data_IF_582304175267
#
_entry.id   IF_582304175267
#
_cell.length_a   1.000
_cell.length_b   1.000
_cell.length_c   1.000
_cell.angle_alpha   90.00
_cell.angle_beta   90.00
_cell.angle_gamma   90.00
#
_symmetry.space_group_name_H-M   'P 1'
#
loop_
_entity.id
_entity.type
_entity.pdbx_description
1 polymer ?
#
# COMPACT_ATOMS: atom_id res chain seq x y z
N UNK A 1 5.35 -77.81 -2.73
CA UNK A 1 6.74 -77.44 -3.37
C UNK A 1 7.28 -76.96 -1.84
N UNK A 2 8.51 -77.45 -1.19
CA UNK A 2 9.08 -76.56 -0.06
C UNK A 2 9.62 -75.85 -0.51
N UNK A 3 10.25 -74.89 0.27
CA UNK A 3 11.33 -73.80 0.65
C UNK A 3 11.20 -73.25 2.01
N UNK A 4 11.43 -73.99 3.46
CA UNK A 4 12.74 -73.93 4.00
C UNK A 4 13.89 -72.35 4.57
N UNK A 5 13.23 -72.35 6.06
CA UNK A 5 14.31 -72.37 6.79
C UNK A 5 15.00 -70.67 6.94
N UNK A 6 14.74 -69.88 7.98
CA UNK A 6 15.27 -69.93 9.10
C UNK A 6 15.21 -68.55 10.30
N UNK A 7 14.96 -69.25 11.31
CA UNK A 7 15.04 -68.09 12.25
C UNK A 7 16.29 -68.16 13.27
N UNK A 8 16.55 -66.67 13.72
CA UNK A 8 17.15 -66.51 14.68
C UNK A 8 16.81 -64.91 15.36
N UNK A 9 16.43 -64.28 16.33
CA UNK A 9 16.61 -65.11 17.67
C UNK A 9 17.73 -64.24 18.29
N UNK A 10 17.78 -63.18 19.35
CA UNK A 10 18.61 -63.21 20.91
C UNK A 10 17.63 -61.77 21.54
N UNK A 11 17.96 -62.26 22.30
CA UNK A 11 17.01 -60.35 23.34
C UNK A 11 18.52 -59.87 24.36
N UNK A 12 17.85 -59.03 24.92
CA UNK A 12 18.40 -58.54 26.09
C UNK A 12 19.49 -57.59 26.21
N UNK A 13 19.60 -56.10 26.54
CA UNK A 13 19.92 -55.85 27.92
C UNK A 13 20.00 -54.15 28.16
N UNK A 14 18.80 -53.57 29.31
CA UNK A 14 18.77 -52.40 29.51
C UNK A 14 20.19 -52.29 30.40
N UNK A 15 21.39 -51.41 30.42
CA UNK A 15 22.13 -51.11 31.50
C UNK A 15 22.79 -49.45 31.67
N UNK A 16 21.54 -49.27 32.39
CA UNK A 16 21.67 -47.55 33.14
C UNK A 16 23.46 -47.71 33.20
N UNK A 17 24.32 -46.79 33.19
CA UNK A 17 25.06 -46.27 34.05
C UNK A 17 25.29 -44.77 34.45
N UNK A 18 25.11 -44.61 35.82
CA UNK A 18 25.55 -43.20 36.51
C UNK A 18 27.26 -42.98 36.91
N UNK A 19 27.14 -41.63 36.55
CA UNK A 19 28.28 -40.71 37.28
C UNK A 19 29.31 -40.61 36.20
N UNK A 20 30.28 -39.67 36.51
CA UNK A 20 30.39 -38.74 37.84
C UNK A 20 30.96 -37.26 37.74
N UNK A 21 30.63 -35.98 38.76
CA UNK A 21 30.83 -35.43 38.86
C UNK A 21 31.07 -33.60 37.93
N UNK A 22 29.68 -33.05 38.55
CA UNK A 22 30.28 -31.28 38.11
C UNK A 22 31.02 -30.61 38.43
N UNK A 23 32.01 -30.07 37.47
CA UNK A 23 33.12 -28.77 38.48
C UNK A 23 32.20 -27.66 38.68
N UNK A 24 32.54 -27.04 39.67
CA UNK A 24 31.83 -25.68 39.92
C UNK A 24 32.92 -24.85 39.05
N UNK A 25 32.77 -23.80 38.75
CA UNK A 25 33.43 -22.24 38.24
C UNK A 25 32.90 -21.19 39.79
N UNK A 26 34.14 -21.01 39.95
CA UNK A 26 34.85 -19.81 40.69
C UNK A 26 34.01 -18.52 40.56
N UNK A 27 33.73 -17.60 41.29
CA UNK A 27 33.72 -16.28 40.96
C UNK A 27 34.56 -15.31 40.71
N UNK A 28 34.53 -14.61 39.23
CA UNK A 28 35.29 -13.95 39.04
C UNK A 28 34.48 -12.26 39.29
N UNK A 29 34.83 -12.07 40.25
CA UNK A 29 34.25 -10.04 39.84
C UNK A 29 35.01 -9.38 38.46
N UNK A 30 34.33 -8.99 38.05
CA UNK A 30 34.47 -7.96 36.82
C UNK A 30 33.72 -6.67 36.76
N UNK A 31 34.78 -5.79 37.16
CA UNK A 31 34.44 -4.33 36.90
C UNK A 31 33.10 -3.26 36.60
N UNK A 32 32.67 -2.45 37.78
CA UNK A 32 31.96 -1.38 36.79
C UNK A 32 32.54 -0.69 35.57
N UNK A 33 31.09 -1.01 34.41
CA UNK A 33 30.63 0.09 33.10
C UNK A 33 30.44 1.45 34.16
N UNK A 34 31.08 1.83 33.91
CA UNK A 34 30.81 3.99 33.93
C UNK A 34 30.11 4.06 32.74
N UNK A 35 28.75 4.29 33.01
CA UNK A 35 27.86 4.84 32.10
C UNK A 35 28.45 6.19 31.36
N UNK A 36 28.93 6.83 30.13
CA UNK A 36 29.06 8.40 29.79
C UNK A 36 27.34 9.22 30.32
N UNK A 37 27.64 10.19 31.08
CA UNK A 37 26.35 10.98 30.91
C UNK A 37 27.11 12.11 29.92
N UNK A 38 26.53 12.62 28.90
CA UNK A 38 26.15 13.36 27.91
C UNK A 38 24.78 13.60 27.89
N UNK A 39 24.24 15.06 28.96
CA UNK A 39 23.49 15.77 28.70
C UNK A 39 23.42 16.50 27.80
N UNK A 40 22.44 16.35 27.05
CA UNK A 40 22.39 17.52 25.74
C UNK A 40 20.99 18.48 26.46
N UNK A 41 21.36 19.57 26.46
CA UNK A 41 20.11 20.44 27.09
C UNK A 41 19.65 20.67 25.44
N UNK A 42 17.85 20.42 25.40
CA UNK A 42 17.26 21.37 24.03
C UNK A 42 17.64 22.34 23.57
N UNK A 43 17.99 23.12 22.70
CA UNK A 43 17.97 24.27 22.19
C UNK A 43 16.39 24.61 21.50
N UNK A 44 15.71 25.83 21.85
CA UNK A 44 14.93 25.76 21.74
C UNK A 44 15.03 27.34 20.80
N UNK A 45 14.69 26.77 19.63
CA UNK A 45 14.34 27.80 18.48
C UNK A 45 12.89 28.53 18.45
N UNK A 46 12.63 29.69 18.53
CA UNK A 46 11.75 30.48 19.09
C UNK A 46 11.91 31.22 17.29
N UNK A 47 10.53 30.55 16.32
CA UNK A 47 10.32 31.57 15.02
C UNK A 47 9.23 32.61 15.60
N UNK A 48 10.06 33.75 15.41
CA UNK A 48 8.91 35.22 15.37
C UNK A 48 8.60 35.67 13.77
N UNK A 49 7.41 35.57 13.80
CA UNK A 49 6.26 35.57 12.58
C UNK A 49 6.07 37.08 12.71
N UNK A 50 6.71 38.34 11.79
CA UNK A 50 6.32 39.31 11.37
C UNK A 50 5.04 39.22 10.34
N UNK A 51 3.76 39.96 10.70
CA UNK A 51 3.07 40.07 9.47
C UNK A 51 3.41 41.38 8.72
N UNK A 52 3.16 41.24 7.43
CA UNK A 52 3.23 42.19 6.10
C UNK A 52 1.98 42.21 5.99
N UNK A 53 1.60 43.63 5.75
CA UNK A 53 0.28 44.14 5.31
C UNK A 53 0.37 44.10 3.73
N UNK A 54 -1.02 43.23 3.39
CA UNK A 54 -1.27 42.99 2.12
C UNK A 54 -1.87 44.03 1.47
N UNK A 55 -1.71 44.83 0.47
CA UNK A 55 -2.25 45.86 -0.42
C UNK A 55 -3.16 45.32 -1.48
N UNK A 56 -4.02 45.32 -1.91
CA UNK A 56 -4.82 44.74 -2.73
C UNK A 56 -4.66 45.70 -3.94
N UNK A 57 -5.02 44.72 -4.97
CA UNK A 57 -5.18 45.84 -6.77
C UNK A 57 -6.28 45.28 -6.45
N UNK A 58 -6.88 46.72 -7.23
CA UNK A 58 -8.41 46.44 -7.50
C UNK A 58 -8.61 45.73 -8.90
N UNK A 59 -9.36 44.91 -9.05
CA UNK A 59 -9.67 43.70 -10.10
C UNK A 59 -10.47 44.40 -11.06
N UNK A 60 -9.81 44.79 -12.66
CA UNK A 60 -10.90 44.67 -13.56
C UNK A 60 -11.89 43.63 -14.35
N UNK A 61 -12.83 44.29 -14.02
CA UNK A 61 -14.07 42.97 -14.62
C UNK A 61 -13.93 42.99 -15.72
N UNK A 62 -13.85 41.67 -16.37
CA UNK A 62 -14.30 40.83 -18.01
C UNK A 62 -15.27 40.66 -17.85
N UNK A 63 -16.41 40.39 -18.88
CA UNK A 63 -18.18 40.02 -19.09
C UNK A 63 -17.80 39.09 -20.14
N UNK A 64 -18.02 38.06 -20.10
CA UNK A 64 -18.57 37.07 -21.66
C UNK A 64 -19.65 36.61 -21.31
N UNK A 65 -20.38 37.24 -22.14
CA UNK A 65 -21.91 37.23 -22.58
C UNK A 65 -22.09 35.61 -23.42
N UNK A 66 -22.29 34.66 -22.88
CA UNK A 66 -23.20 33.48 -24.04
C UNK A 66 -24.60 33.53 -23.94
N UNK A 67 -25.07 34.16 -24.67
CA UNK A 67 -26.56 33.64 -24.60
C UNK A 67 -27.36 32.42 -25.06
N UNK A 68 -28.23 31.55 -23.71
CA UNK A 68 -29.06 30.34 -24.19
C UNK A 68 -30.17 30.50 -23.39
N UNK A 69 -31.31 30.43 -23.75
CA UNK A 69 -32.67 30.76 -23.49
C UNK A 69 -33.14 28.93 -22.46
N UNK A 70 -33.20 29.97 -21.28
CA UNK A 70 -34.47 29.51 -19.89
C UNK A 70 -33.77 30.10 -18.68
N UNK A 71 -34.62 30.95 -18.40
CA UNK A 71 -34.36 31.85 -16.62
C UNK A 71 -34.20 30.61 -15.42
N UNK A 72 -33.27 30.88 -15.27
CA UNK A 72 -32.50 30.63 -13.68
C UNK A 72 -31.01 31.44 -13.61
N UNK A 73 -30.93 32.50 -13.36
CA UNK A 73 -29.63 33.22 -12.61
C UNK A 73 -29.01 32.07 -11.58
N UNK A 74 -27.80 32.11 -11.97
CA UNK A 74 -27.28 31.17 -11.05
C UNK A 74 -25.45 32.02 -10.96
N UNK A 75 -25.29 32.62 -9.96
CA UNK A 75 -24.08 33.02 -9.68
C UNK A 75 -23.11 31.94 -8.87
N UNK A 76 -22.07 31.87 -10.03
CA UNK A 76 -21.29 30.58 -9.54
C UNK A 76 -19.75 31.16 -9.73
N UNK A 77 -19.35 31.65 -8.27
CA UNK A 77 -18.10 32.33 -8.18
C UNK A 77 -17.06 31.27 -7.87
N UNK A 78 -16.20 31.12 -9.02
CA UNK A 78 -14.77 30.53 -9.28
C UNK A 78 -13.90 31.00 -8.14
N UNK A 79 -13.17 30.56 -7.31
CA UNK A 79 -11.82 30.63 -6.63
C UNK A 79 -11.26 30.35 -6.75
N UNK A 80 -10.06 30.57 -7.66
CA UNK A 80 -8.92 30.50 -8.47
C UNK A 80 -7.78 30.63 -7.49
N UNK A 81 -7.68 29.66 -6.75
CA UNK A 81 -6.33 29.38 -5.59
C UNK A 81 -5.23 28.95 -6.61
N UNK A 82 -4.47 29.76 -6.65
CA UNK A 82 -2.83 30.18 -7.06
C UNK A 82 -2.50 29.55 -5.83
N UNK A 83 -1.40 28.48 -6.21
CA UNK A 83 -0.23 28.44 -5.34
C UNK A 83 0.98 29.36 -5.34
N UNK A 84 1.48 29.26 -4.05
CA UNK A 84 2.25 30.80 -4.18
C UNK A 84 3.64 30.30 -4.55
N UNK A 85 4.87 30.33 -6.03
CA UNK A 85 5.90 30.29 -6.41
C UNK A 85 6.58 30.67 -5.60
N UNK A 86 7.24 30.54 -4.56
CA UNK A 86 8.50 31.23 -3.83
C UNK A 86 9.75 31.30 -4.88
N UNK A 87 9.80 32.79 -5.41
CA UNK A 87 10.78 33.02 -6.02
C UNK A 87 11.94 33.76 -5.41
N UNK A 88 13.29 33.14 -5.26
CA UNK A 88 14.22 33.52 -4.38
C UNK A 88 15.30 34.07 -5.93
N UNK A 89 15.05 35.82 -5.54
CA UNK A 89 16.19 36.18 -6.26
C UNK A 89 16.88 37.16 -5.59
N UNK A 90 18.24 36.70 -5.99
CA UNK A 90 19.48 37.04 -5.40
C UNK A 90 19.62 37.82 -6.41
N UNK A 91 19.79 39.03 -5.48
CA UNK A 91 20.00 40.75 -5.81
C UNK A 91 21.58 40.40 -5.69
N UNK A 92 22.31 40.56 -6.72
CA UNK A 92 23.77 41.11 -6.77
C UNK A 92 23.86 42.67 -6.56
N UNK A 93 24.59 43.12 -5.72
CA UNK A 93 24.99 44.53 -5.62
C UNK A 93 26.26 44.42 -5.47
N UNK A 94 27.36 45.17 -6.40
CA UNK A 94 29.24 44.86 -6.30
C UNK A 94 29.21 46.59 -5.80
N UNK A 95 30.55 46.10 -5.11
CA UNK A 95 31.39 47.21 -4.37
C UNK A 95 31.24 47.81 -3.13
N UNK A 96 32.33 47.51 -2.55
CA UNK A 96 33.25 48.01 -2.53
C UNK A 96 34.35 47.06 -1.15
N UNK A 97 35.68 46.58 -1.30
CA UNK A 97 36.43 46.33 -0.51
C UNK A 97 36.90 46.72 1.10
N UNK A 98 37.03 45.77 1.81
CA UNK A 98 38.15 46.00 3.50
C UNK A 98 38.48 44.16 3.46
N UNK A 99 39.60 44.13 4.02
CA UNK A 99 39.79 42.54 4.28
C UNK A 99 39.55 42.44 5.52
N UNK A 100 38.92 40.84 5.56
CA UNK A 100 38.68 40.60 6.96
C UNK A 100 38.68 39.01 6.79
N UNK A 101 39.91 38.03 7.92
CA UNK A 101 39.59 36.59 7.20
C UNK A 101 38.73 35.82 7.26
N UNK A 102 38.85 34.90 5.96
CA UNK A 102 37.93 34.18 6.01
C UNK A 102 37.88 32.70 6.83
N UNK A 103 37.50 32.23 7.82
CA UNK A 103 36.99 30.95 8.23
C UNK A 103 36.57 30.20 7.41
N UNK A 104 36.89 29.13 7.05
CA UNK A 104 36.25 28.19 5.83
C UNK A 104 35.74 27.38 6.53
N UNK A 105 33.98 28.10 7.37
CA UNK A 105 32.91 27.09 7.10
C UNK A 105 32.69 26.21 6.53
N UNK A 106 33.32 24.96 6.62
CA UNK A 106 32.64 23.83 5.04
C UNK A 106 31.15 23.43 5.81
N UNK A 107 30.03 24.17 4.98
CA UNK A 107 28.90 23.87 5.19
C UNK A 107 28.99 23.16 4.79
N UNK A 108 28.93 21.22 5.30
CA UNK A 108 28.89 20.39 5.16
C UNK A 108 27.07 20.26 4.44
N UNK A 109 26.80 20.37 2.98
CA UNK A 109 25.86 19.63 2.85
C UNK A 109 25.78 18.29 2.42
N UNK A 110 24.95 17.81 4.33
CA UNK A 110 24.45 16.25 4.69
C UNK A 110 23.38 15.99 3.17
N UNK A 111 23.80 15.46 2.33
CA UNK A 111 23.11 15.08 1.03
C UNK A 111 22.72 13.86 1.67
N UNK A 112 21.19 13.62 2.29
CA UNK A 112 20.36 12.74 2.86
C UNK A 112 20.34 11.83 1.54
N UNK A 113 20.93 10.66 1.02
CA UNK A 113 20.90 9.85 0.53
C UNK A 113 19.60 8.98 0.59
N UNK A 114 18.36 9.20 -0.36
CA UNK A 114 17.35 8.09 0.32
C UNK A 114 17.76 6.83 0.28
N UNK A 115 18.02 5.82 0.69
CA UNK A 115 18.34 4.37 0.73
C UNK A 115 16.77 4.05 -0.13
N UNK A 116 16.89 3.38 -1.30
CA UNK A 116 16.01 2.38 -1.71
C UNK A 116 15.71 1.27 -0.86
N UNK A 117 14.25 1.49 -0.37
CA UNK A 117 13.73 0.08 0.50
C UNK A 117 13.94 -1.05 -0.03
N UNK A 118 14.23 -1.89 0.46
CA UNK A 118 14.37 -3.60 0.08
C UNK A 118 13.07 -4.19 -0.61
N UNK A 119 13.10 -4.93 -1.09
CA UNK A 119 12.05 -5.78 -2.34
C UNK A 119 12.06 -6.59 -1.70
N UNK A 120 10.80 -7.54 -2.00
CA UNK A 120 10.70 -8.97 -1.74
C UNK A 120 11.94 -9.55 -2.53
N UNK A 121 11.98 -10.55 -2.54
CA UNK A 121 12.90 -11.71 -3.00
C UNK A 121 11.92 -12.20 -4.05
N UNK A 122 12.15 -12.00 -5.29
CA UNK A 122 11.16 -11.94 -6.82
C UNK A 122 12.34 -12.84 -7.57
N UNK A 123 13.52 -13.79 -6.96
CA UNK A 123 14.26 -14.93 -7.88
C UNK A 123 13.78 -16.06 -8.46
N UNK A 124 12.45 -16.15 -8.08
CA UNK A 124 11.29 -17.27 -8.24
C UNK A 124 9.70 -17.08 -9.05
N UNK A 125 10.18 -15.91 -9.71
CA UNK A 125 8.87 -15.30 -10.50
C UNK A 125 7.76 -15.16 -10.48
N UNK A 126 7.71 -14.70 -8.89
CA UNK A 126 6.70 -14.46 -7.53
C UNK A 126 6.01 -13.39 -7.64
N UNK A 127 6.19 -12.28 -8.76
CA UNK A 127 6.19 -11.05 -8.62
C UNK A 127 4.31 -10.93 -9.32
N UNK A 128 4.04 -9.57 -8.22
CA UNK A 128 2.56 -9.40 -8.32
C UNK A 128 1.77 -10.04 -7.49
N UNK A 129 0.18 -10.11 -8.43
CA UNK A 129 -0.55 -10.71 -7.89
C UNK A 129 -1.54 -11.96 -9.05
N UNK A 130 -1.78 -12.72 -7.94
CA UNK A 130 -2.83 -13.54 -8.72
C UNK A 130 -4.17 -12.85 -8.54
N UNK A 131 -4.74 -12.76 -9.61
CA UNK A 131 -6.32 -12.33 -10.07
C UNK A 131 -7.51 -13.63 -10.88
N UNK A 132 -8.52 -13.27 -10.53
CA UNK A 132 -10.26 -13.89 -11.11
C UNK A 132 -10.66 -12.67 -11.38
N UNK A 133 -11.73 -12.86 -12.96
CA UNK A 133 -12.96 -12.48 -13.21
C UNK A 133 -13.63 -12.97 -12.96
N UNK A 134 -14.98 -12.63 -12.59
CA UNK A 134 -15.98 -13.07 -12.41
C UNK A 134 -17.03 -12.53 -12.96
N UNK A 135 -18.17 -13.11 -13.76
CA UNK A 135 -20.00 -12.21 -13.83
C UNK A 135 -20.42 -12.83 -12.06
N UNK A 136 -21.67 -11.57 -12.22
CA UNK A 136 -22.24 -11.84 -11.24
C UNK A 136 -23.63 -11.18 -11.60
N UNK A 137 -24.62 -10.62 -10.94
CA UNK A 137 -26.24 -10.17 -11.70
C UNK A 137 -26.60 -9.58 -9.81
N UNK A 138 -25.73 -9.18 -9.23
CA UNK A 138 -26.08 -7.93 -8.41
C UNK A 138 -26.17 -6.87 -9.44
N UNK A 139 -27.58 -5.98 -8.87
CA UNK A 139 -28.05 -5.01 -9.35
C UNK A 139 -27.84 -3.84 -7.99
N UNK A 140 -27.65 -2.42 -8.11
CA UNK A 140 -27.32 -1.46 -7.10
C UNK A 140 -29.04 -0.34 -7.80
N UNK A 141 -29.62 -1.29 -6.67
CA UNK A 141 -31.12 -0.15 -6.54
C UNK A 141 -30.92 0.67 -5.77
N UNK A 142 -30.07 0.91 -4.81
CA UNK A 142 -29.61 1.59 -3.68
C UNK A 142 -28.39 2.09 -3.29
N UNK A 143 -28.03 3.20 -4.39
CA UNK A 143 -26.87 3.81 -4.47
C UNK A 143 -26.75 4.70 -3.59
N UNK A 144 -25.87 5.32 -2.95
CA UNK A 144 -24.11 4.37 -3.13
C UNK A 144 -24.48 2.99 -2.51
N UNK A 145 -24.68 2.70 -2.09
CA UNK A 145 -24.28 1.54 -0.48
C UNK A 145 -24.76 0.22 -1.45
N UNK A 146 -25.05 -0.29 -2.64
CA UNK A 146 -24.53 -1.36 -3.25
C UNK A 146 -25.57 -2.49 -2.58
N UNK A 147 -26.38 -2.33 -1.78
CA UNK A 147 -26.80 -3.65 -0.86
C UNK A 147 -27.06 -4.85 -0.91
N UNK A 148 -27.31 -5.08 -2.26
CA UNK A 148 -27.42 -6.24 -3.12
C UNK A 148 -26.00 -6.59 -2.92
N UNK A 149 -25.17 -6.04 -3.23
CA UNK A 149 -23.81 -6.95 -3.24
C UNK A 149 -23.67 -8.01 -2.01
N UNK A 150 -23.38 -8.95 -2.71
CA UNK A 150 -22.55 -10.03 -1.65
C UNK A 150 -21.74 -11.21 -2.08
N UNK A 151 -20.60 -10.66 -1.36
CA UNK A 151 -18.98 -11.15 -1.58
C UNK A 151 -18.60 -12.58 -2.07
N UNK A 152 -19.08 -13.66 -0.63
CA UNK A 152 -19.39 -14.87 -0.66
C UNK A 152 -19.83 -15.47 -1.74
N UNK A 153 -20.63 -14.76 -2.89
CA UNK A 153 -20.72 -15.27 -4.11
C UNK A 153 -19.19 -16.02 -4.64
N UNK A 154 -18.38 -15.13 -4.85
CA UNK A 154 -17.27 -15.16 -5.20
C UNK A 154 -16.06 -16.63 -4.55
N UNK A 155 -16.88 -17.20 -3.48
CA UNK A 155 -16.66 -18.79 -2.94
C UNK A 155 -16.62 -19.81 -3.92
N UNK A 156 -17.73 -19.99 -4.58
CA UNK A 156 -18.19 -20.86 -5.50
C UNK A 156 -18.66 -20.83 -6.75
N UNK A 157 -17.89 -19.40 -7.12
CA UNK A 157 -18.99 -18.95 -8.42
C UNK A 157 -17.00 -19.11 -9.62
N UNK A 158 -17.85 -20.26 -10.42
CA UNK A 158 -16.65 -19.84 -11.41
C UNK A 158 -15.51 -18.83 -12.38
N UNK A 159 -14.43 -18.51 -11.85
CA UNK A 159 -13.73 -17.67 -12.50
C UNK A 159 -13.80 -17.51 -14.07
N UNK A 160 -14.55 -16.47 -14.95
CA UNK A 160 -14.48 -16.49 -16.53
C UNK A 160 -12.66 -16.41 -16.70
N UNK A 161 -11.41 -15.66 -16.63
CA UNK A 161 -10.56 -15.93 -16.81
C UNK A 161 -9.72 -15.77 -15.59
N UNK A 162 -8.61 -16.48 -15.40
CA UNK A 162 -7.47 -16.17 -14.01
C UNK A 162 -5.99 -15.43 -14.88
N UNK A 163 -5.18 -14.72 -13.62
CA UNK A 163 -4.15 -14.10 -14.41
C UNK A 163 -3.35 -13.50 -13.57
N UNK A 164 -2.31 -13.04 -13.85
CA UNK A 164 -1.67 -12.67 -12.99
C UNK A 164 -1.14 -11.13 -12.81
N UNK A 165 -1.04 -10.52 -12.27
CA UNK A 165 -1.14 -9.04 -12.66
C UNK A 165 0.05 -8.01 -11.93
N UNK A 166 0.92 -7.25 -12.30
CA UNK A 166 2.02 -6.33 -11.84
C UNK A 166 1.53 -5.01 -10.75
N UNK A 167 0.15 -4.82 -11.09
CA UNK A 167 -0.84 -3.60 -10.97
C UNK A 167 -2.01 -3.97 -10.09
N UNK A 168 -2.34 -3.18 -9.68
CA UNK A 168 -3.69 -2.89 -8.89
C UNK A 168 -4.18 -1.65 -9.90
N UNK A 169 -5.84 -1.97 -10.28
CA UNK A 169 -6.86 -1.29 -10.41
C UNK A 169 -6.98 -0.74 -11.44
N UNK A 170 -7.93 0.01 -12.23
CA UNK A 170 -7.95 0.34 -13.37
C UNK A 170 -7.64 2.01 -13.62
N UNK A 171 -6.45 1.71 -15.08
CA UNK A 171 -5.95 2.86 -15.67
C UNK A 171 -6.53 4.55 -15.51
N UNK A 172 -6.54 5.17 -14.85
CA UNK A 172 -7.20 6.54 -14.78
C UNK A 172 -7.55 6.80 -15.99
N UNK A 173 -8.79 7.54 -16.62
CA UNK A 173 -9.09 8.05 -17.74
C UNK A 173 -9.41 6.66 -19.08
N UNK A 174 -9.85 5.35 -18.78
CA UNK A 174 -10.01 4.34 -19.47
C UNK A 174 -11.12 4.93 -19.73
N UNK A 175 -12.03 5.07 -20.93
CA UNK A 175 -13.06 5.18 -21.67
C UNK A 175 -14.41 4.17 -21.50
N UNK A 176 -14.67 3.82 -20.42
CA UNK A 176 -15.92 2.67 -19.85
C UNK A 176 -17.37 2.18 -20.90
N UNK A 177 -17.00 3.07 -21.65
CA UNK A 177 -18.27 3.06 -22.36
C UNK A 177 -17.87 2.18 -24.05
N UNK A 178 -16.72 1.59 -24.09
CA UNK A 178 -15.91 0.67 -24.89
C UNK A 178 -15.56 -0.43 -23.87
N UNK A 179 -15.89 -1.64 -25.13
CA UNK A 179 -14.75 -2.40 -24.32
C UNK A 179 -13.14 -2.73 -23.97
N UNK A 180 -12.54 -3.03 -22.95
CA UNK A 180 -11.09 -2.89 -22.86
C UNK A 180 -10.44 -3.90 -22.13
N UNK A 181 -9.35 -4.68 -22.09
CA UNK A 181 -8.35 -5.28 -21.17
C UNK A 181 -8.60 -4.63 -19.65
N UNK A 182 -8.79 -5.04 -18.59
CA UNK A 182 -8.50 -4.18 -17.40
C UNK A 182 -6.66 -4.66 -16.95
N UNK A 183 -6.30 -5.84 -17.42
CA UNK A 183 -4.70 -6.16 -17.26
C UNK A 183 -4.54 -6.12 -18.71
N UNK A 184 -3.15 -6.96 -18.83
CA UNK A 184 -2.52 -7.34 -20.22
C UNK A 184 -2.70 -8.92 -20.18
N UNK A 185 -3.28 -9.32 -21.13
CA UNK A 185 -3.31 -10.54 -22.02
C UNK A 185 -4.83 -11.03 -20.97
N UNK A 186 -5.93 -10.64 -20.32
CA UNK A 186 -6.96 -10.37 -20.09
C UNK A 186 -7.82 -9.66 -21.04
N UNK A 187 -9.27 -10.60 -21.18
CA UNK A 187 -9.96 -10.45 -22.45
C UNK A 187 -10.40 -8.97 -22.13
N UNK A 188 -10.82 -8.57 -23.42
CA UNK A 188 -11.22 -7.54 -23.93
C UNK A 188 -12.58 -7.58 -23.90
N UNK A 189 -13.52 -6.33 -22.72
CA UNK A 189 -14.66 -7.03 -22.91
C UNK A 189 -15.70 -5.58 -21.82
N UNK A 190 -16.84 -5.33 -21.79
CA UNK A 190 -17.06 -4.91 -21.19
C UNK A 190 -17.48 -4.83 -19.40
N UNK A 191 -17.54 -4.01 -18.48
CA UNK A 191 -16.92 -4.53 -17.25
C UNK A 191 -18.30 -3.89 -16.51
N UNK A 192 -19.56 -3.44 -17.04
CA UNK A 192 -20.46 -3.93 -15.98
C UNK A 192 -21.10 -5.28 -15.73
N UNK A 193 -21.39 -5.98 -14.55
CA UNK A 193 -21.86 -6.88 -13.97
C UNK A 193 -20.45 -7.57 -14.10
N UNK A 194 -19.33 -7.41 -13.52
CA UNK A 194 -17.90 -8.07 -13.01
C UNK A 194 -17.15 -7.66 -11.96
N UNK A 195 -16.93 -8.61 -11.37
CA UNK A 195 -15.88 -8.55 -10.24
C UNK A 195 -14.72 -9.31 -11.06
N UNK A 196 -13.92 -8.45 -9.91
CA UNK A 196 -12.02 -8.74 -10.00
C UNK A 196 -11.41 -9.22 -8.45
N UNK A 197 -11.15 -10.28 -8.69
CA UNK A 197 -10.58 -10.51 -7.56
C UNK A 197 -9.17 -10.49 -7.39
N UNK A 198 -8.28 -9.87 -6.46
CA UNK A 198 -6.77 -9.83 -6.18
C UNK A 198 -6.50 -10.68 -5.36
N UNK A 199 -5.29 -11.45 -5.06
CA UNK A 199 -4.64 -12.41 -3.92
C UNK A 199 -3.59 -12.16 -4.09
N UNK A 200 -2.55 -12.14 -3.08
CA UNK A 200 -1.27 -12.09 -2.62
C UNK A 200 -0.71 -11.61 -1.40
N UNK A 201 0.55 -11.67 -1.68
CA UNK A 201 1.46 -10.92 -0.16
C UNK A 201 1.98 -9.59 -0.57
N UNK A 202 1.55 -8.68 0.32
CA UNK A 202 2.46 -7.44 0.64
C UNK A 202 3.40 -7.50 1.53
N UNK A 203 4.65 -7.34 1.17
CA UNK A 203 6.12 -7.67 1.62
C UNK A 203 6.40 -6.04 2.46
N UNK A 204 6.78 -6.40 3.45
CA UNK A 204 7.05 -4.89 4.12
C UNK A 204 8.56 -5.26 4.15
N UNK A 205 9.22 -4.24 4.08
CA UNK A 205 10.59 -3.69 3.70
C UNK A 205 10.89 -3.77 4.97
N UNK A 206 9.96 -2.36 6.14
CA UNK A 206 10.62 -2.14 7.06
C UNK A 206 8.84 -2.23 8.23
N UNK A 207 9.52 -1.90 9.49
CA UNK A 207 8.68 -2.43 10.40
C UNK A 207 7.96 -1.19 10.70
N UNK A 208 6.50 -1.11 11.03
CA UNK A 208 5.83 0.04 11.44
C UNK A 208 4.44 -0.02 10.78
N UNK A 209 3.94 1.12 10.80
CA UNK A 209 2.00 1.30 10.25
C UNK A 209 2.07 1.68 9.01
N UNK A 210 1.79 0.78 8.29
CA UNK A 210 1.30 0.76 6.72
C UNK A 210 0.09 1.46 6.55
N UNK A 211 -0.25 2.35 5.34
CA UNK A 211 -1.68 2.61 5.00
C UNK A 211 -1.69 2.32 3.34
N UNK A 212 -3.30 1.62 3.44
CA UNK A 212 -4.00 1.08 2.39
C UNK A 212 -4.78 1.81 2.18
N UNK A 213 -4.63 2.65 0.90
CA UNK A 213 -6.01 3.75 0.62
C UNK A 213 -6.69 3.21 -0.57
N UNK A 214 -8.35 2.99 -0.77
CA UNK A 214 -8.66 3.64 -1.89
C UNK A 214 -9.71 4.64 -2.37
N UNK A 215 -8.91 5.64 -3.14
CA UNK A 215 -9.18 7.02 -2.78
C UNK A 215 -10.61 7.21 -3.24
N UNK A 216 -11.25 5.95 -4.28
CA UNK A 216 -12.81 5.77 -5.21
C UNK A 216 -12.62 4.70 -5.31
N UNK A 217 -13.95 3.99 -5.67
CA UNK A 217 -14.34 2.83 -6.06
C UNK A 217 -15.81 2.89 -6.48
N UNK A 218 -16.32 2.46 -7.80
CA UNK A 218 -17.23 2.60 -8.31
C UNK A 218 -17.43 1.02 -8.86
N UNK A 219 -18.38 0.14 -8.64
CA UNK A 219 -19.62 0.47 -7.60
C UNK A 219 -18.82 -0.05 -6.10
N UNK A 220 -17.69 -0.95 -6.36
CA UNK A 220 -17.43 -1.36 -4.32
C UNK A 220 -16.20 -2.04 -4.42
N UNK A 221 -15.24 -1.80 -3.56
CA UNK A 221 -14.11 -1.69 -3.36
C UNK A 221 -14.08 -2.74 -1.68
N UNK A 222 -13.55 -3.92 -1.86
CA UNK A 222 -12.89 -4.67 -0.63
C UNK A 222 -11.85 -5.19 -0.23
N UNK A 223 -11.16 -4.87 0.81
CA UNK A 223 -10.04 -4.83 1.44
C UNK A 223 -9.66 -6.14 2.74
N UNK A 224 -9.47 -7.21 2.61
CA UNK A 224 -9.10 -8.03 3.59
C UNK A 224 -7.52 -7.90 3.79
N UNK A 225 -7.22 -8.28 4.74
CA UNK A 225 -5.59 -8.72 5.73
C UNK A 225 -5.55 -9.94 6.40
N UNK A 226 -4.39 -10.83 5.88
CA UNK A 226 -3.58 -12.27 7.16
C UNK A 226 -5.16 -13.13 6.78
N UNK A 227 -5.83 -13.78 7.46
CA UNK A 227 -6.70 -14.29 7.83
C UNK A 227 -8.07 -14.32 6.81
N UNK A 228 -8.66 -13.40 7.12
CA UNK A 228 -9.61 -12.62 6.54
C UNK A 228 -9.20 -12.85 4.52
N UNK A 229 -7.95 -12.30 4.23
CA UNK A 229 -7.72 -12.19 3.24
C UNK A 229 -7.64 -14.00 2.39
N UNK A 230 -6.76 -15.31 3.47
CA UNK A 230 -6.59 -16.19 2.77
C UNK A 230 -8.30 -17.01 2.58
N UNK A 231 -9.72 -17.49 3.91
CA UNK A 231 -10.34 -18.01 3.82
C UNK A 231 -11.76 -17.41 4.36
N UNK A 232 -12.08 -16.29 5.20
CA UNK A 232 -13.03 -15.78 5.69
C UNK A 232 -13.01 -14.39 5.30
N UNK A 233 -13.42 -13.86 4.23
CA UNK A 233 -13.38 -13.13 3.91
C UNK A 233 -14.93 -12.96 3.02
N UNK A 234 -15.70 -11.41 3.76
CA UNK A 234 -17.21 -11.00 3.51
C UNK A 234 -17.37 -10.05 3.88
N UNK A 235 -17.97 -9.18 3.13
CA UNK A 235 -18.16 -7.70 2.94
C UNK A 235 -18.31 -7.42 4.28
N UNK A 236 -19.19 -7.89 5.17
CA UNK A 236 -19.31 -7.55 6.97
C UNK A 236 -17.78 -7.42 7.58
N UNK A 237 -16.68 -8.26 7.05
CA UNK A 237 -15.37 -8.08 7.80
C UNK A 237 -14.29 -7.07 7.14
N UNK A 238 -14.58 -7.05 5.88
CA UNK A 238 -13.49 -6.24 5.26
C UNK A 238 -12.77 -5.45 6.18
N UNK A 239 -11.69 -4.73 6.08
CA UNK A 239 -10.50 -4.24 6.28
C UNK A 239 -10.96 -2.80 6.05
N UNK A 240 -11.32 -2.80 5.20
CA UNK A 240 -11.42 -1.29 4.07
C UNK A 240 -12.76 -2.01 3.16
N UNK A 241 -13.92 -0.77 3.25
CA UNK A 241 -15.28 -1.12 1.91
C UNK A 241 -14.92 0.26 1.80
N UNK A 242 -14.56 0.42 0.05
CA UNK A 242 -14.96 1.76 -0.68
C UNK A 242 -16.35 1.54 -1.31
N UNK A 243 -17.14 2.50 -1.39
CA UNK A 243 -18.54 2.86 -2.25
C UNK A 243 -18.67 3.98 -2.94
N UNK A 244 -19.34 3.57 -4.59
CA UNK A 244 -19.81 4.88 -5.18
C UNK A 244 -21.18 5.35 -4.74
N UNK A 245 -21.45 6.93 -4.71
CA UNK A 245 -20.97 8.02 -5.17
C UNK A 245 -20.82 8.99 -3.73
N UNK A 246 -20.13 7.94 -2.64
CA UNK A 246 -20.53 8.78 -1.23
C UNK A 246 -19.12 9.27 -0.81
N UNK A 247 -17.89 8.94 -0.56
CA UNK A 247 -16.94 8.27 0.09
C UNK A 247 -15.99 9.50 -0.28
N UNK A 248 -15.39 10.45 0.91
CA UNK A 248 -13.77 10.54 0.97
C UNK A 248 -12.86 9.36 0.63
N UNK A 249 -11.64 9.55 -0.03
CA UNK A 249 -10.44 8.52 0.28
C UNK A 249 -10.81 7.68 1.57
N UNK A 250 -11.06 6.13 1.49
CA UNK A 250 -10.78 5.39 2.50
C UNK A 250 -9.32 4.80 2.77
N UNK A 251 -9.21 4.57 4.50
CA UNK A 251 -7.89 4.28 4.27
C UNK A 251 -8.10 3.04 5.75
N UNK A 252 -6.72 2.54 5.81
CA UNK A 252 -6.99 1.39 6.56
C UNK A 252 -5.66 1.09 6.98
N UNK A 253 -5.13 1.37 8.28
CA UNK A 253 -3.94 1.11 8.86
C UNK A 253 -3.69 -0.41 9.47
N UNK A 254 -2.57 -0.60 8.97
CA UNK A 254 -2.31 -2.05 9.82
C UNK A 254 -0.47 -1.70 10.23
N UNK A 255 -0.27 -2.61 11.42
CA UNK A 255 1.12 -2.71 11.43
C UNK A 255 2.27 -3.77 11.12
N UNK A 256 2.83 -3.85 10.62
CA UNK A 256 3.71 -4.87 9.68
C UNK A 256 5.05 -5.08 10.21
N UNK A 257 5.33 -6.34 10.63
CA UNK A 257 7.21 -6.44 10.82
C UNK A 257 7.97 -6.43 9.57
N UNK A 258 8.71 -5.95 9.77
CA UNK A 258 10.29 -6.16 8.40
C UNK A 258 10.36 -7.22 8.21
N UNK A 259 10.47 -7.99 6.80
CA UNK A 259 10.36 -9.00 5.92
C UNK A 259 9.69 -10.12 6.03
N UNK A 260 8.22 -9.64 6.66
CA UNK A 260 7.11 -10.36 6.56
C UNK A 260 6.47 -10.44 5.12
N UNK A 261 5.47 -11.42 4.57
CA UNK A 261 4.61 -11.30 3.85
C UNK A 261 3.32 -12.05 4.32
N UNK A 262 2.63 -10.71 4.35
CA UNK A 262 0.78 -9.81 4.59
C UNK A 262 0.14 -10.76 3.34
N UNK A 263 -0.87 -11.76 4.01
CA UNK A 263 -1.78 -11.89 3.13
C UNK A 263 -2.58 -10.88 2.95
N UNK A 264 -3.19 -10.93 1.53
CA UNK A 264 -3.60 -9.55 0.72
C UNK A 264 -4.46 -10.07 -0.39
N UNK A 265 -5.92 -9.67 0.04
CA UNK A 265 -7.10 -9.51 -1.07
C UNK A 265 -7.80 -8.30 -1.18
N UNK A 266 -8.13 -8.21 -2.54
CA UNK A 266 -8.88 -7.09 -2.83
C UNK A 266 -9.77 -7.78 -3.94
N UNK A 267 -10.91 -7.61 -3.98
CA UNK A 267 -12.10 -7.50 -4.37
C UNK A 267 -12.69 -5.79 -4.92
N UNK A 268 -12.94 -6.10 -6.16
CA UNK A 268 -13.22 -4.66 -6.89
C UNK A 268 -14.83 -5.65 -7.80
N UNK A 269 -16.10 -4.84 -7.64
CA UNK A 269 -17.44 -4.89 -8.48
C UNK A 269 -17.85 -3.85 -8.49
N UNK A 270 -18.33 -4.16 -9.78
CA UNK A 270 -19.08 -3.33 -11.02
C UNK A 270 -20.61 -3.71 -11.02
N UNK A 271 -21.61 -3.14 -10.83
CA UNK A 271 -23.34 -3.37 -11.04
C UNK A 271 -23.01 -2.73 -12.47
N UNK A 272 -23.17 -1.46 -12.47
CA UNK A 272 -23.95 -0.93 -14.04
C UNK A 272 -22.82 0.58 -14.17
N UNK A 273 -23.50 1.09 -15.35
CA UNK A 273 -22.83 2.64 -15.63
C UNK A 273 -21.48 2.70 -15.97
N UNK A 274 -20.73 3.48 -14.49
CA UNK A 274 -19.55 3.93 -14.44
C UNK A 274 -18.58 2.69 -13.91
N UNK A 275 -17.02 3.25 -13.83
CA UNK A 275 -16.29 2.37 -12.94
C UNK A 275 -14.68 2.91 -12.90
N UNK A 276 -14.32 2.42 -11.76
CA UNK A 276 -13.15 2.79 -11.03
C UNK A 276 -12.77 2.26 -9.86
N UNK A 277 -11.42 2.17 -9.81
CA UNK A 277 -10.96 1.24 -8.71
C UNK A 277 -9.48 1.25 -8.70
N UNK A 278 -8.85 2.10 -7.35
CA UNK A 278 -7.44 1.98 -7.60
C UNK A 278 -6.65 1.21 -6.13
N UNK A 279 -5.58 1.14 -5.86
CA UNK A 279 -5.26 0.60 -4.15
C UNK A 279 -3.75 1.64 -4.38
N UNK A 280 -3.76 2.08 -3.05
CA UNK A 280 -2.26 2.55 -2.78
C UNK A 280 -2.10 1.89 -1.68
N UNK A 281 -0.25 2.42 -1.42
CA UNK A 281 0.03 1.44 -0.37
C UNK A 281 1.31 2.58 0.33
N UNK A 282 0.80 3.11 1.84
CA UNK A 282 2.17 3.93 1.87
C UNK A 282 2.87 2.86 2.96
N UNK A 283 4.57 3.17 2.79
CA UNK A 283 4.81 2.00 4.27
C UNK A 283 5.14 3.40 4.89
N UNK A 284 5.89 2.97 6.38
CA UNK A 284 5.99 3.80 7.36
C UNK A 284 6.88 5.14 7.17
N UNK A 285 6.88 6.35 7.49
CA UNK A 285 7.49 7.55 7.32
C UNK A 285 6.55 8.26 6.12
N UNK A 286 5.12 7.82 5.26
CA UNK A 286 4.24 7.79 4.45
C UNK A 286 5.26 7.75 3.09
N UNK A 287 6.13 6.77 2.57
CA UNK A 287 6.78 6.53 1.56
C UNK A 287 5.70 5.85 0.66
N UNK A 288 5.51 6.15 -0.73
CA UNK A 288 4.43 5.25 -1.64
C UNK A 288 5.03 4.45 -1.78
N UNK A 289 4.57 2.77 -1.74
CA UNK A 289 5.33 1.66 -2.45
C UNK A 289 4.46 1.02 -3.72
N UNK A 290 3.40 1.44 -3.21
CA UNK A 290 2.17 1.50 -4.39
C UNK A 290 1.29 2.23 -5.03
N UNK A 291 2.11 2.16 -6.31
CA UNK A 291 0.46 3.50 -6.41
C UNK A 291 -0.76 2.93 -7.48
N UNK A 292 -2.09 4.01 -7.10
CA UNK A 292 -3.07 3.81 -7.41
C UNK A 292 -2.90 3.53 -9.07
N UNK A 293 -2.38 4.21 -9.60
CA UNK A 293 -1.88 5.01 -11.09
C UNK A 293 -1.49 2.99 -12.23
N UNK A 294 -2.03 2.07 -10.99
CA UNK A 294 -1.42 0.96 -12.34
C UNK A 294 -0.08 1.03 -12.29
N UNK A 295 0.68 1.93 -11.95
CA UNK A 295 2.52 1.06 -12.06
C UNK A 295 2.92 -0.13 -11.62
N UNK A 296 4.11 -0.93 -12.37
CA UNK A 296 4.44 -2.24 -11.57
C UNK A 296 5.07 -1.89 -10.12
N UNK A 297 4.51 -3.10 -9.87
CA UNK A 297 4.61 -3.07 -8.56
C UNK A 297 5.77 -4.14 -7.45
N UNK A 298 7.35 -3.78 -6.74
CA UNK A 298 7.28 -4.46 -6.40
C UNK A 298 7.46 -5.17 -4.88
N UNK A 299 6.50 -4.77 -4.11
CA UNK A 299 6.51 -4.88 -3.02
C UNK A 299 5.23 -5.61 -2.84
N UNK A 300 4.16 -6.31 -4.06
CA UNK A 300 3.33 -7.47 -4.22
C UNK A 300 4.08 -8.71 -4.65
N UNK A 301 3.91 -10.10 -3.86
CA UNK A 301 4.41 -11.38 -4.47
C UNK A 301 3.20 -12.13 -4.32
N UNK A 302 2.82 -13.47 -4.90
CA UNK A 302 1.90 -14.12 -5.26
C UNK A 302 2.43 -15.00 -4.12
N UNK A 303 3.76 -15.09 -4.24
CA UNK A 303 4.24 -16.25 -2.83
C UNK A 303 5.75 -15.80 -2.34
N UNK A 304 5.99 -16.43 -0.93
CA UNK A 304 7.68 -16.49 -0.97
C UNK A 304 8.68 -17.16 -1.87
N UNK A 305 9.67 -17.28 -2.50
CA UNK A 305 10.56 -17.85 -2.75
C UNK A 305 11.45 -18.86 -1.88
N UNK A 306 11.34 -18.67 -0.77
CA UNK A 306 11.86 -19.88 0.63
C UNK A 306 10.09 -20.92 0.95
N UNK A 307 9.67 -20.45 0.32
CA UNK A 307 8.11 -21.03 0.64
C UNK A 307 7.30 -21.31 2.22
N UNK A 308 7.62 -19.98 2.81
CA UNK A 308 7.03 -19.74 4.31
C UNK A 308 5.63 -18.93 3.78
N UNK A 309 5.32 -18.40 3.11
CA UNK A 309 4.05 -17.97 2.75
C UNK A 309 2.91 -18.71 2.80
N UNK A 310 1.26 -18.97 3.30
CA UNK A 310 0.67 -19.91 3.48
C UNK A 310 0.06 -19.94 1.72
N UNK A 311 -0.33 -20.93 1.76
CA UNK A 311 -1.46 -21.05 0.11
C UNK A 311 -2.57 -20.20 0.11
N UNK A 312 -3.11 -19.50 -1.05
CA UNK A 312 -4.52 -19.22 -1.02
C UNK A 312 -5.30 -20.37 -1.51
N UNK A 313 -6.69 -20.88 -1.18
CA UNK A 313 -7.46 -21.40 -1.87
C UNK A 313 -7.62 -21.18 -3.13
N UNK A 314 -7.92 -22.14 -4.17
CA UNK A 314 -8.21 -21.67 -5.53
C UNK A 314 -9.41 -21.00 -6.01
N UNK A 315 -9.27 -20.42 -6.99
CA UNK A 315 -10.67 -19.49 -7.23
C UNK A 315 -11.42 -19.89 -7.60
#
# INVERSE_FOLDING_TARGET
MQSIITIAGLAFANLAVAGPCKPLPQTTVSSLDVLPTTSAEPTVVTATVVPVPVVSPSAGSSVINSESETGYESTTVIESSTLATVVIQETSTAETSAATSVDVETSATTTTTETALPTADQSCDNGGLDYAIYNHQFYNSDAPHFSSFDATYFHDATPTFEGVTERIGIQPNTDWTKPFTIYEGSPNQMWQYKAVNHRGFLYAPEPGEYEVTVPNSDEITLVWFDQKALRTWTRDNADLEQDYPGGTSKTFVLELQAGTYTPFRLLWANAQGELNFIAEVKAPGGKVIVNGDGGDNKYFVRYSCDGSTPTFPEF
#
